data_IF_086910964426
#
_entry.id   IF_086910964426
#
_cell.length_a   1.000
_cell.length_b   1.000
_cell.length_c   1.000
_cell.angle_alpha   90.00
_cell.angle_beta   90.00
_cell.angle_gamma   90.00
#
_symmetry.space_group_name_H-M   'P 1'
#
loop_
_entity.id
_entity.type
_entity.pdbx_description
1 polymer ?
#
# COMPACT_ATOMS: atom_id res chain seq x y z
N UNK A 1 0.80 10.81 -21.91
CA UNK A 1 0.37 11.81 -20.88
C UNK A 1 -0.66 11.62 -21.06
N UNK A 2 -1.24 11.77 -19.17
CA UNK A 2 -2.86 11.77 -18.88
C UNK A 2 -3.97 12.51 -19.42
N UNK A 3 -5.55 12.18 -19.98
CA UNK A 3 -6.11 13.28 -20.01
C UNK A 3 -7.47 13.26 -18.43
N UNK A 4 -7.66 14.33 -18.74
CA UNK A 4 -8.83 14.72 -17.56
C UNK A 4 -10.00 13.74 -17.85
N UNK A 5 -10.74 12.91 -17.00
CA UNK A 5 -11.47 11.95 -16.91
C UNK A 5 -10.52 10.67 -17.25
N UNK A 6 -9.32 10.35 -17.33
CA UNK A 6 -9.08 9.34 -17.20
C UNK A 6 -8.95 8.07 -16.14
N UNK A 7 -9.33 7.33 -15.92
CA UNK A 7 -9.06 6.05 -15.32
C UNK A 7 -7.87 5.70 -14.76
N UNK A 8 -7.23 5.91 -14.02
CA UNK A 8 -5.84 5.26 -13.62
C UNK A 8 -5.92 4.57 -12.37
N UNK A 9 -4.51 3.94 -12.43
CA UNK A 9 -4.01 3.01 -10.86
C UNK A 9 -2.89 3.92 -10.71
N UNK A 10 -2.89 4.13 -9.81
CA UNK A 10 -1.82 5.56 -8.87
C UNK A 10 -1.26 4.75 -7.64
N UNK A 11 0.19 5.28 -7.57
CA UNK A 11 0.70 5.31 -6.22
C UNK A 11 0.72 6.41 -5.55
N UNK A 12 0.45 6.07 -3.84
CA UNK A 12 0.68 7.34 -3.39
C UNK A 12 1.30 6.76 -1.61
N UNK A 13 2.37 7.28 -1.14
CA UNK A 13 3.03 6.61 -0.08
C UNK A 13 2.49 5.48 0.31
N UNK A 14 3.54 4.78 -0.35
CA UNK A 14 3.01 3.15 0.08
C UNK A 14 1.76 2.62 0.02
N UNK A 15 0.93 3.73 -0.27
CA UNK A 15 -0.82 2.95 -0.77
C UNK A 15 -0.40 2.65 -2.64
N UNK A 16 -1.60 1.79 -3.12
CA UNK A 16 -2.10 2.41 -4.36
C UNK A 16 -3.38 2.16 -4.49
N UNK A 17 -4.22 2.86 -5.28
CA UNK A 17 -5.58 3.60 -6.06
C UNK A 17 -5.98 3.58 -6.98
N UNK A 18 -7.35 3.24 -7.00
CA UNK A 18 -7.67 3.83 -9.14
C UNK A 18 -8.20 4.86 -8.73
N UNK A 19 -8.33 5.80 -9.49
CA UNK A 19 -8.61 6.72 -9.53
C UNK A 19 -9.05 7.61 -11.31
N UNK A 20 -9.40 8.78 -10.98
CA UNK A 20 -9.76 9.48 -12.42
C UNK A 20 -8.93 10.91 -12.42
N UNK A 21 -7.92 11.03 -13.41
CA UNK A 21 -7.67 11.97 -13.56
C UNK A 21 -8.21 13.53 -13.36
N UNK A 22 -8.22 14.66 -12.44
CA UNK A 22 -9.70 15.60 -12.95
C UNK A 22 -8.55 16.84 -13.33
N UNK A 23 -7.16 17.23 -12.96
CA UNK A 23 -5.90 17.99 -13.45
C UNK A 23 -4.42 17.47 -14.08
N UNK A 24 -3.74 18.09 -14.75
CA UNK A 24 -2.73 17.81 -15.12
C UNK A 24 -2.09 18.91 -15.61
N UNK A 25 -0.47 19.06 -14.27
CA UNK A 25 0.15 19.69 -14.24
C UNK A 25 1.61 19.68 -14.65
N UNK A 26 2.68 19.96 -14.71
CA UNK A 26 3.48 19.40 -15.32
C UNK A 26 3.95 18.05 -15.35
N UNK A 27 4.82 17.25 -14.19
CA UNK A 27 4.79 15.78 -14.42
C UNK A 27 4.43 15.50 -13.52
N UNK A 28 3.43 16.21 -12.96
CA UNK A 28 2.14 15.10 -12.02
C UNK A 28 1.20 15.45 -12.65
N UNK A 29 0.28 14.30 -12.23
CA UNK A 29 -1.25 14.96 -12.09
C UNK A 29 -2.37 14.83 -11.02
N UNK A 30 -3.21 15.77 -10.86
CA UNK A 30 -4.48 15.59 -9.70
C UNK A 30 -5.53 14.08 -10.41
N UNK A 31 -5.21 12.93 -9.15
CA UNK A 31 -6.31 12.07 -9.46
C UNK A 31 -6.73 12.03 -7.90
N UNK A 32 -8.57 12.33 -8.50
CA UNK A 32 -9.51 11.81 -7.20
C UNK A 32 -9.59 10.83 -7.39
N UNK A 33 -9.26 9.99 -5.79
CA UNK A 33 -9.76 8.86 -5.27
C UNK A 33 -11.09 7.97 -5.79
N UNK A 34 -11.12 6.45 -6.05
CA UNK A 34 -12.19 6.14 -6.35
C UNK A 34 -12.04 4.43 -5.79
N UNK A 35 -11.01 3.97 -5.75
CA UNK A 35 -11.05 3.13 -4.74
C UNK A 35 -9.44 2.56 -4.31
N UNK A 36 -9.41 1.66 -3.71
CA UNK A 36 -8.22 1.27 -3.15
C UNK A 36 -7.98 0.21 -3.73
N UNK A 37 -6.68 -0.46 -3.94
CA UNK A 37 -5.79 -1.46 -4.41
C UNK A 37 -4.77 -2.09 -3.30
N UNK A 38 -4.53 -1.19 -2.68
CA UNK A 38 -3.32 -1.24 -1.34
C UNK A 38 -3.58 -0.79 -0.62
N UNK A 39 -3.43 -0.95 0.93
CA UNK A 39 -3.53 -0.06 1.86
C UNK A 39 -1.90 0.25 2.22
N UNK A 40 -1.95 1.53 2.28
CA UNK A 40 -0.81 2.64 2.99
C UNK A 40 0.15 1.30 4.00
N UNK A 41 1.18 1.36 4.16
CA UNK A 41 2.14 0.56 4.78
C UNK A 41 2.17 1.03 6.25
N UNK A 42 1.90 0.67 7.17
CA UNK A 42 1.76 1.50 8.63
C UNK A 42 3.53 1.42 9.36
N UNK A 43 3.98 2.83 10.06
CA UNK A 43 4.83 3.24 10.54
C UNK A 43 5.51 4.30 9.53
N UNK A 44 6.71 4.27 10.09
CA UNK A 44 7.80 5.66 9.40
C UNK A 44 7.48 5.54 8.18
N UNK A 45 7.75 5.89 6.99
CA UNK A 45 8.07 6.62 5.50
C UNK A 45 9.62 6.62 5.14
N UNK A 46 10.22 6.87 6.02
CA UNK A 46 11.70 7.09 6.36
C UNK A 46 12.09 6.10 7.04
N UNK A 47 11.78 5.50 7.50
CA UNK A 47 12.30 4.18 8.28
C UNK A 47 11.53 2.90 7.73
N UNK A 48 11.03 1.93 6.84
CA UNK A 48 10.44 1.08 6.17
C UNK A 48 10.55 0.28 7.25
N UNK A 49 9.62 -1.01 7.44
CA UNK A 49 9.92 -1.68 7.97
C UNK A 49 10.65 -2.03 9.09
N UNK A 50 10.67 -0.73 10.33
CA UNK A 50 10.98 -0.44 11.20
C UNK A 50 10.03 -0.53 12.48
N UNK A 51 10.22 -1.50 13.64
CA UNK A 51 9.08 -1.32 14.61
C UNK A 51 9.58 -0.72 15.69
N UNK A 52 11.09 -0.50 16.09
CA UNK A 52 11.92 0.56 17.01
C UNK A 52 12.16 1.93 16.46
N UNK A 53 10.83 2.54 16.11
CA UNK A 53 11.05 4.38 15.44
C UNK A 53 10.67 5.31 17.32
N UNK A 54 11.37 6.70 16.95
CA UNK A 54 10.86 7.13 17.78
C UNK A 54 9.28 7.61 17.84
N UNK A 55 8.67 7.27 16.95
CA UNK A 55 6.95 7.06 16.78
C UNK A 55 6.80 6.34 15.40
N UNK A 56 5.89 5.49 16.02
CA UNK A 56 5.16 4.82 14.78
C UNK A 56 3.90 4.78 14.07
N UNK A 57 4.01 5.79 13.47
CA UNK A 57 2.73 6.63 12.64
C UNK A 57 1.42 5.45 12.22
N UNK A 58 0.14 5.46 12.60
CA UNK A 58 -0.82 5.00 11.71
C UNK A 58 -1.17 5.79 10.45
N UNK A 59 -1.11 5.08 9.67
CA UNK A 59 -1.22 5.79 8.07
C UNK A 59 -2.52 5.19 7.62
N UNK A 60 -3.44 6.16 7.38
CA UNK A 60 -4.63 5.89 6.66
C UNK A 60 -4.77 5.99 5.03
N UNK A 61 -5.72 5.18 4.36
CA UNK A 61 -6.19 5.40 2.83
C UNK A 61 -6.48 6.71 2.59
N UNK A 62 -6.32 6.99 1.41
CA UNK A 62 -6.77 8.06 0.59
C UNK A 62 -8.31 8.22 1.01
N UNK A 63 -8.90 9.02 1.24
CA UNK A 63 -10.60 8.82 1.26
C UNK A 63 -11.17 8.71 -0.29
N UNK A 64 -12.10 8.28 -0.46
CA UNK A 64 -13.37 7.97 -1.26
C UNK A 64 -13.53 9.78 -1.76
N UNK A 65 -12.84 10.36 -2.84
CA UNK A 65 -12.81 11.33 -3.82
C UNK A 65 -12.10 12.49 -3.03
N UNK A 66 -11.23 11.95 -2.56
CA UNK A 66 -10.02 12.79 -2.21
C UNK A 66 -8.88 12.93 -3.27
N UNK A 67 -8.44 14.32 -3.18
CA UNK A 67 -7.76 14.70 -4.33
C UNK A 67 -5.93 14.63 -4.07
N UNK A 68 -5.54 13.56 -4.90
CA UNK A 68 -4.36 13.88 -4.52
C UNK A 68 -3.12 13.94 -5.61
N UNK A 69 -2.12 14.86 -5.02
CA UNK A 69 -1.37 15.41 -7.27
C UNK A 69 0.04 13.96 -6.93
N UNK A 70 0.17 13.21 -7.87
CA UNK A 70 0.32 11.89 -8.12
C UNK A 70 1.55 12.66 -9.31
N UNK A 71 3.22 11.57 -8.92
CA UNK A 71 4.02 12.50 -10.39
C UNK A 71 3.38 11.08 -10.89
N UNK A 72 3.74 11.14 -12.39
CA UNK A 72 3.64 10.44 -13.88
C UNK A 72 3.90 9.07 -13.79
N UNK A 73 5.25 9.25 -12.96
CA UNK A 73 5.90 7.71 -12.94
C UNK A 73 5.61 6.90 -12.07
N UNK A 74 4.07 7.21 -11.12
CA UNK A 74 3.66 6.73 -10.19
C UNK A 74 2.22 6.03 -10.75
N UNK A 75 2.01 6.96 -12.27
CA UNK A 75 0.28 6.52 -12.64
C UNK A 75 0.40 5.50 -13.74
N UNK A 76 -0.79 4.82 -13.85
CA UNK A 76 -0.51 3.92 -15.37
C UNK A 76 -2.09 3.99 -15.52
N UNK A 77 -2.37 4.14 -16.80
CA UNK A 77 -3.50 3.57 -17.41
C UNK A 77 -4.48 2.88 -16.88
N UNK A 78 -5.71 2.86 -16.36
CA UNK A 78 -6.44 1.42 -16.08
C UNK A 78 -7.93 1.59 -16.71
N UNK A 79 -8.44 0.42 -17.52
CA UNK A 79 -9.12 0.42 -17.89
C UNK A 79 -10.42 -0.66 -17.42
N UNK A 80 -10.14 -0.99 -16.51
CA UNK A 80 -11.35 -2.60 -15.65
C UNK A 80 -12.50 -1.79 -15.37
N UNK A 81 -13.50 -2.34 -14.67
CA UNK A 81 -14.52 -1.73 -13.70
C UNK A 81 -14.10 -1.57 -12.11
N UNK A 82 -14.21 -0.08 -12.06
CA UNK A 82 -14.02 0.14 -10.56
C UNK A 82 -14.54 -0.53 -9.61
N UNK A 83 -14.40 -0.76 -8.80
CA UNK A 83 -14.84 -1.69 -7.70
C UNK A 83 -15.29 -0.44 -6.79
N UNK A 84 -16.45 -0.33 -5.73
CA UNK A 84 -17.12 0.26 -4.92
C UNK A 84 -15.79 0.60 -4.01
N UNK A 85 -15.60 1.47 -3.48
CA UNK A 85 -14.57 2.20 -2.53
C UNK A 85 -14.27 1.09 -1.16
N UNK A 86 -15.62 1.22 -0.33
CA UNK A 86 -16.12 0.79 0.84
C UNK A 86 -15.10 -0.61 0.54
N UNK A 87 -15.59 -1.57 -0.34
CA UNK A 87 -15.41 -2.80 -0.69
C UNK A 87 -13.86 -3.44 -0.91
N UNK A 88 -13.78 -2.49 -1.91
CA UNK A 88 -12.17 -2.41 -1.98
C UNK A 88 -11.26 -1.97 -1.15
N UNK A 89 -11.55 -0.70 0.18
CA UNK A 89 -10.45 -0.60 1.25
C UNK A 89 -10.52 -1.95 2.05
N UNK A 90 -11.59 -2.47 1.84
CA UNK A 90 -11.94 -3.83 3.52
C UNK A 90 -10.96 -5.32 2.21
N UNK A 91 -11.26 -5.44 1.31
CA UNK A 91 -10.19 -6.39 0.83
C UNK A 91 -8.93 -5.46 0.99
N UNK A 92 -8.31 -4.74 0.48
CA UNK A 92 -6.99 -3.90 0.78
C UNK A 92 -6.84 -4.04 2.50
N UNK A 93 -6.90 -3.67 3.17
CA UNK A 93 -6.65 -3.85 4.45
C UNK A 93 -7.01 -4.87 4.82
N UNK A 94 -7.90 -5.88 4.80
CA UNK A 94 -7.72 -7.04 5.26
C UNK A 94 -6.43 -8.14 4.50
N UNK A 95 -6.49 -8.01 3.33
CA UNK A 95 -4.95 -8.47 2.60
C UNK A 95 -3.79 -8.38 3.20
N UNK A 96 -3.57 -6.92 3.51
CA UNK A 96 -2.20 -6.83 4.24
C UNK A 96 -2.32 -7.16 5.59
N UNK A 97 -3.06 -7.15 6.35
CA UNK A 97 -3.73 -7.62 7.85
C UNK A 97 -3.29 -9.57 7.83
N UNK A 98 -3.50 -9.92 6.59
CA UNK A 98 -3.26 -11.85 6.89
C UNK A 98 -1.67 -11.84 5.93
N UNK A 99 -0.99 -10.91 5.32
CA UNK A 99 0.20 -10.70 4.80
C UNK A 99 1.18 -10.74 5.90
N UNK A 100 1.15 -9.86 6.64
CA UNK A 100 1.66 -9.82 7.89
C UNK A 100 1.29 -10.67 9.66
N UNK A 101 0.24 -11.56 9.04
CA UNK A 101 0.20 -12.87 9.99
C UNK A 101 1.32 -13.96 9.27
N UNK A 102 0.98 -13.98 8.30
CA UNK A 102 1.79 -15.01 7.39
C UNK A 102 3.37 -14.60 7.75
N UNK A 103 4.04 -13.31 7.57
CA UNK A 103 5.26 -13.10 8.05
C UNK A 103 5.44 -13.67 9.52
N UNK A 104 4.58 -13.50 10.15
CA UNK A 104 5.09 -13.57 12.00
C UNK A 104 4.88 -14.85 11.85
N UNK A 105 3.99 -16.10 11.27
CA UNK A 105 3.94 -17.24 11.51
C UNK A 105 5.27 -17.61 10.89
N UNK A 106 5.90 -17.31 9.71
CA UNK A 106 6.44 -18.13 9.30
C UNK A 106 8.36 -17.57 10.29
N UNK A 107 8.04 -16.85 10.57
CA UNK A 107 9.25 -16.18 11.04
C UNK A 107 9.45 -17.43 12.34
N UNK A 108 8.41 -17.33 13.11
CA UNK A 108 7.99 -17.98 13.90
C UNK A 108 8.46 -19.56 13.90
N UNK A 109 8.07 -19.96 12.89
CA UNK A 109 8.57 -21.21 12.40
C UNK A 109 10.09 -21.24 12.09
N UNK A 110 10.60 -20.21 11.65
CA UNK A 110 12.28 -20.46 11.08
C UNK A 110 13.12 -20.52 12.39
N UNK A 111 12.42 -19.82 13.43
CA UNK A 111 12.95 -19.18 14.34
C UNK A 111 12.96 -20.73 15.48
N UNK A 112 12.42 -21.31 15.76
CA UNK A 112 11.97 -22.92 16.14
C UNK A 112 12.88 -24.02 15.60
N UNK A 113 12.86 -24.06 14.35
CA UNK A 113 14.06 -24.61 13.28
C UNK A 113 15.67 -24.50 13.88
N UNK A 114 15.73 -23.05 13.84
CA UNK A 114 17.05 -22.54 14.28
C UNK A 114 17.25 -22.85 15.58
N UNK A 115 16.91 -23.03 16.51
CA UNK A 115 17.15 -23.13 17.66
C UNK A 115 17.26 -25.05 18.19
N UNK A 116 16.44 -25.42 16.98
CA UNK A 116 17.08 -26.90 17.35
C UNK A 116 18.23 -27.34 16.30
N UNK A 117 18.47 -26.80 15.72
CA UNK A 117 20.02 -26.72 14.89
C UNK A 117 20.92 -26.24 15.91
N UNK A 118 20.77 -25.05 16.72
CA UNK A 118 21.91 -24.90 17.40
C UNK A 118 22.22 -25.87 18.55
N UNK A 119 21.08 -26.22 19.35
CA UNK A 119 21.04 -27.24 20.00
C UNK A 119 21.92 -28.26 19.21
N UNK A 120 22.03 -28.60 17.92
CA UNK A 120 22.66 -29.98 17.48
C UNK A 120 24.25 -29.27 17.15
N UNK A 121 24.68 -28.20 16.50
CA UNK A 121 25.70 -27.55 16.40
C UNK A 121 26.64 -27.50 17.65
N UNK A 122 25.80 -26.97 18.71
CA UNK A 122 26.74 -26.28 19.72
C UNK A 122 26.76 -27.08 20.88
N UNK A 123 26.74 -28.68 20.92
CA UNK A 123 26.38 -29.67 22.18
C UNK A 123 28.04 -29.20 23.41
#
# INVERSE_FOLDING_TARGET
MYLVGEHVIAAYKTGEYIGEVVDVSGMKAAVKVLAVVKHPTQGDLHNPNQANVGFFHQRRALANQEIALMPFDTISVYRQAVPEYGDSLRRALEKDKKSLENDILFAQKCLLELESLEQDYFK
#
